data_IF_627342450254
#
_entry.id   IF_627342450254
#
_cell.length_a   1.000
_cell.length_b   1.000
_cell.length_c   1.000
_cell.angle_alpha   90.00
_cell.angle_beta   90.00
_cell.angle_gamma   90.00
#
_symmetry.space_group_name_H-M   'P 1'
#
loop_
_entity.id
_entity.type
_entity.pdbx_description
1 polymer ?
#
# COMPACT_ATOMS: atom_id res chain seq x y z
N UNK A 1 20.33 -0.04 -21.54
CA UNK A 1 19.92 -0.20 -20.23
C UNK A 1 19.63 0.41 -19.62
N UNK A 2 19.54 1.69 -19.32
CA UNK A 2 19.42 2.65 -18.35
C UNK A 2 18.07 2.96 -18.67
N UNK A 3 16.99 3.19 -19.68
CA UNK A 3 15.72 2.96 -19.75
C UNK A 3 14.71 2.37 -19.56
N UNK A 4 14.95 0.51 -19.93
CA UNK A 4 14.45 -0.35 -19.65
C UNK A 4 15.20 -0.44 -18.19
N UNK A 5 15.96 -0.40 -17.54
CA UNK A 5 15.70 -0.64 -15.99
C UNK A 5 15.22 0.38 -15.21
N UNK A 6 14.32 2.13 -15.81
CA UNK A 6 13.83 2.64 -15.20
C UNK A 6 12.22 2.36 -15.22
N UNK A 7 12.21 1.78 -16.55
CA UNK A 7 10.57 1.36 -16.82
C UNK A 7 10.65 0.47 -15.90
N UNK A 8 11.24 -0.73 -15.85
CA UNK A 8 11.11 -2.00 -15.14
C UNK A 8 10.87 -1.56 -13.32
N UNK A 9 11.82 -0.21 -13.11
CA UNK A 9 12.06 -0.30 -11.84
C UNK A 9 10.72 0.73 -11.49
N UNK A 10 9.79 1.14 -12.14
CA UNK A 10 8.20 1.98 -12.16
C UNK A 10 7.52 1.29 -12.27
N UNK A 11 7.63 -0.04 -13.31
CA UNK A 11 6.86 -0.95 -12.96
C UNK A 11 6.60 -1.24 -11.86
N UNK A 12 7.69 -2.14 -11.17
CA UNK A 12 7.97 -2.63 -9.67
C UNK A 12 6.74 -1.84 -8.72
N UNK A 13 7.60 -0.32 -8.58
CA UNK A 13 6.91 0.32 -7.56
C UNK A 13 5.74 0.66 -7.64
N UNK A 14 5.18 0.97 -9.01
CA UNK A 14 3.46 0.86 -8.89
C UNK A 14 2.54 -0.17 -8.48
N UNK A 15 2.99 -1.58 -9.42
CA UNK A 15 2.78 -3.17 -8.58
C UNK A 15 2.77 -3.26 -7.08
N UNK A 16 3.76 -2.59 -6.75
CA UNK A 16 3.66 -3.11 -5.04
C UNK A 16 2.64 -1.87 -4.54
N UNK A 17 2.80 -1.04 -4.79
CA UNK A 17 1.90 0.30 -4.59
C UNK A 17 0.44 -0.07 -4.70
N UNK A 18 -0.10 -0.98 -5.74
CA UNK A 18 -1.01 -1.19 -5.87
C UNK A 18 -1.88 -2.16 -5.25
N UNK A 19 -0.60 -3.00 -5.07
CA UNK A 19 -0.76 -4.55 -4.05
C UNK A 19 -1.41 -4.04 -2.75
N UNK A 20 -0.41 -3.32 -2.21
CA UNK A 20 -0.69 -3.04 -0.38
C UNK A 20 -2.12 -1.37 -0.33
N UNK A 21 -2.01 -1.02 -1.62
CA UNK A 21 -3.78 -0.21 -1.18
C UNK A 21 -4.77 -1.42 -1.46
N UNK A 22 -4.48 -2.61 -2.33
CA UNK A 22 -5.51 -2.91 -2.23
C UNK A 22 -5.50 -4.33 -1.14
N UNK A 23 -4.70 -4.79 -1.03
CA UNK A 23 -4.93 -5.51 0.86
C UNK A 23 -5.44 -4.71 1.55
N UNK A 24 -5.18 -3.29 1.80
CA UNK A 24 -5.36 -2.66 3.14
C UNK A 24 -7.07 -2.22 2.62
N UNK A 25 -7.60 -2.11 1.75
CA UNK A 25 -8.80 -2.29 1.15
C UNK A 25 -9.73 -3.07 1.56
N UNK A 26 -8.78 -4.48 1.57
CA UNK A 26 -9.81 -5.73 1.96
C UNK A 26 -9.69 -6.19 2.97
N UNK A 27 -8.84 -5.97 3.79
CA UNK A 27 -8.48 -6.19 5.58
C UNK A 27 -9.58 -5.82 6.27
N UNK A 28 -10.88 -4.81 6.13
CA UNK A 28 -11.66 -5.31 7.09
C UNK A 28 -12.61 -5.47 6.84
N UNK A 29 -12.89 -6.46 5.60
CA UNK A 29 -13.93 -7.16 5.40
C UNK A 29 -13.33 -8.86 5.69
N UNK A 30 -11.62 -8.80 5.54
CA UNK A 30 -11.28 -10.16 5.97
C UNK A 30 -10.97 -10.60 6.95
N UNK A 31 -10.53 -9.53 7.74
CA UNK A 31 -10.30 -9.89 9.05
C UNK A 31 -11.92 -9.77 10.17
N UNK A 32 -11.95 -10.92 10.74
CA UNK A 32 -13.16 -11.30 11.93
C UNK A 32 -12.89 -10.45 12.75
N UNK A 33 -14.27 -9.90 13.16
CA UNK A 33 -14.43 -9.07 14.64
C UNK A 33 -13.77 -9.85 15.94
N UNK A 34 -13.41 -11.06 16.14
CA UNK A 34 -13.37 -11.82 17.04
C UNK A 34 -11.90 -12.28 17.27
N UNK A 35 -11.14 -11.36 16.38
CA UNK A 35 -9.61 -11.85 16.43
C UNK A 35 -8.88 -11.38 17.50
N UNK A 36 -9.44 -10.98 18.84
CA UNK A 36 -8.71 -10.85 19.70
C UNK A 36 -9.16 -12.00 20.55
N UNK A 37 -10.56 -12.58 20.28
CA UNK A 37 -11.01 -13.80 21.16
C UNK A 37 -10.00 -14.79 20.46
N UNK A 38 -10.04 -14.96 19.42
CA UNK A 38 -8.94 -16.41 18.60
C UNK A 38 -8.06 -16.31 18.37
N UNK A 39 -6.95 -15.79 19.10
CA UNK A 39 -6.07 -15.40 19.22
C UNK A 39 -5.11 -14.97 20.04
N UNK A 40 -6.05 -14.22 20.97
CA UNK A 40 -5.20 -13.52 22.41
C UNK A 40 -4.55 -12.37 21.71
N UNK A 41 -4.73 -11.64 20.81
CA UNK A 41 -3.61 -10.72 20.49
C UNK A 41 -4.32 -9.47 20.20
N UNK A 42 -3.30 -8.28 19.65
CA UNK A 42 -4.22 -7.09 19.67
C UNK A 42 -5.45 -6.68 19.11
N UNK A 43 -6.34 -5.66 19.76
CA UNK A 43 -7.70 -5.40 19.43
C UNK A 43 -7.79 -5.47 17.53
N UNK A 44 -9.29 -5.81 16.99
CA UNK A 44 -9.18 -5.65 15.82
C UNK A 44 -8.25 -4.37 15.15
N UNK A 45 -8.36 -2.85 15.88
CA UNK A 45 -8.00 -1.83 15.68
C UNK A 45 -6.34 -1.67 15.40
N UNK A 46 -5.61 -2.12 16.84
CA UNK A 46 -4.50 -2.63 16.13
C UNK A 46 -4.25 -3.74 14.55
N UNK A 47 -4.76 -4.40 15.01
CA UNK A 47 -4.39 -5.57 13.95
C UNK A 47 -4.43 -4.49 12.45
N UNK A 48 -5.78 -3.94 11.95
CA UNK A 48 -6.20 -3.12 11.21
C UNK A 48 -5.26 -2.06 11.06
N UNK A 49 -4.84 -1.18 12.00
CA UNK A 49 -3.96 -0.49 11.71
C UNK A 49 -2.07 -0.94 10.85
N UNK A 50 -2.04 -1.94 11.26
CA UNK A 50 -0.73 -2.35 11.20
C UNK A 50 -0.59 -2.84 9.26
N UNK A 51 -2.03 -3.75 9.32
CA UNK A 51 -2.36 -4.26 7.87
C UNK A 51 -2.64 -3.01 7.07
N UNK A 52 -3.27 -1.81 7.18
CA UNK A 52 -3.75 -0.45 6.57
C UNK A 52 -2.95 0.15 6.58
N UNK A 53 -1.89 0.80 7.12
CA UNK A 53 -0.98 1.64 7.27
C UNK A 53 -0.38 1.50 5.75
N UNK A 54 0.95 0.64 5.17
CA UNK A 54 1.16 0.50 4.27
C UNK A 54 0.48 0.45 3.02
N UNK A 55 -0.48 0.52 2.99
CA UNK A 55 -1.77 0.95 1.53
C UNK A 55 -1.99 2.32 1.69
N UNK A 56 -2.04 3.18 3.09
CA UNK A 56 -1.99 4.92 2.94
C UNK A 56 -0.11 5.36 2.61
N UNK A 57 0.45 4.84 3.12
CA UNK A 57 2.48 4.66 2.43
C UNK A 57 2.23 4.68 1.28
N UNK A 58 1.99 3.75 0.92
CA UNK A 58 1.92 3.19 -0.77
C UNK A 58 1.01 4.60 -1.95
N UNK A 59 -0.56 5.19 -1.18
CA UNK A 59 -0.81 5.97 -2.03
C UNK A 59 -0.23 7.35 -2.20
N UNK A 60 0.23 7.99 -0.48
CA UNK A 60 1.12 8.82 -0.84
C UNK A 60 2.38 8.49 -1.58
N UNK A 61 3.34 7.39 -1.76
CA UNK A 61 4.11 7.04 -2.87
C UNK A 61 3.83 7.59 -4.49
N UNK A 62 2.61 7.19 -4.56
CA UNK A 62 1.89 7.50 -5.71
C UNK A 62 1.75 8.58 -6.00
N UNK A 63 1.25 9.55 -4.99
CA UNK A 63 1.01 11.01 -5.14
C UNK A 63 2.06 11.68 -4.96
N UNK A 64 3.45 11.26 -4.83
CA UNK A 64 4.46 12.13 -5.04
C UNK A 64 4.86 11.75 -6.20
N UNK A 65 4.84 10.39 -6.59
CA UNK A 65 5.70 10.23 -7.98
C UNK A 65 4.87 10.69 -9.08
N UNK A 66 3.52 10.78 -9.01
CA UNK A 66 2.88 11.80 -10.08
C UNK A 66 2.84 13.15 -10.25
N UNK A 67 3.25 13.68 -8.98
CA UNK A 67 3.94 15.12 -8.51
C UNK A 67 5.15 15.93 -9.14
N UNK A 68 6.17 14.62 -9.03
CA UNK A 68 7.11 15.01 -9.88
C UNK A 68 7.06 14.81 -11.10
N UNK A 69 6.43 14.08 -11.39
CA UNK A 69 6.80 13.80 -13.04
C UNK A 69 5.41 15.18 -13.87
N UNK A 70 4.66 15.70 -13.38
CA UNK A 70 4.11 16.34 -13.72
C UNK A 70 4.77 17.77 -14.05
N UNK A 71 5.57 17.88 -12.57
CA UNK A 71 6.55 19.12 -12.28
C UNK A 71 7.77 19.15 -13.89
N UNK A 72 7.91 18.31 -13.89
CA UNK A 72 9.30 17.73 -15.56
C UNK A 72 8.33 18.13 -16.78
N UNK A 73 7.19 18.30 -17.15
CA UNK A 73 7.22 18.55 -17.95
C UNK A 73 5.62 20.21 -18.24
N UNK A 74 6.13 20.71 -17.07
CA UNK A 74 5.51 22.22 -16.91
C UNK A 74 6.86 23.23 -17.10
#
# INVERSE_FOLDING_TARGET
>A
MRKLARIWGLTLVVMVCVFFIGRAAAEPFTVGNDYQNDWGGPSLVGVLAVHMMPGLLAVAVLVWLGSVTLRRHR
#
